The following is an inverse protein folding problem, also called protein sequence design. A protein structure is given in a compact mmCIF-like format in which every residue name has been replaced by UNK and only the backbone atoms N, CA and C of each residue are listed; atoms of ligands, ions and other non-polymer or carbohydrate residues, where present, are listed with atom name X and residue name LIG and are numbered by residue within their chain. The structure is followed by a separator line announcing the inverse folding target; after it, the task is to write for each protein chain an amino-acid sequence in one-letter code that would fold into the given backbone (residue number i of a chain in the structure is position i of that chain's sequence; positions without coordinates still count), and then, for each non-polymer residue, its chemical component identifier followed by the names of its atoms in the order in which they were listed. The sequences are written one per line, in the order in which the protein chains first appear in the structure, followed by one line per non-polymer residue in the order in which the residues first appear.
data_IF_824855026413
#
_entry.id   IF_824855026413
#
_cell.length_a   1.000
_cell.length_b   1.000
_cell.length_c   1.000
_cell.angle_alpha   90.00
_cell.angle_beta   90.00
_cell.angle_gamma   90.00
#
_symmetry.space_group_name_H-M   'P 1'
#
loop_
_entity.id
_entity.type
_entity.pdbx_description
1 polymer ?
#
# COMPACT_ATOMS: atom_id res chain seq x y z
N UNK A 1 7.65 0.10 -12.22
CA UNK A 1 9.07 0.19 -11.55
C UNK A 1 9.86 -1.53 -11.29
N UNK A 2 9.56 -2.46 -10.84
CA UNK A 2 9.82 -3.74 -10.98
C UNK A 2 10.39 -4.06 -12.35
N UNK A 3 9.65 -4.38 -13.33
CA UNK A 3 10.15 -4.35 -14.92
C UNK A 3 11.61 -3.08 -15.62
N UNK A 4 11.07 -2.02 -15.25
CA UNK A 4 12.07 -0.85 -15.37
C UNK A 4 13.57 -1.29 -14.59
N UNK A 5 13.55 -1.63 -13.44
CA UNK A 5 14.26 -1.87 -12.15
C UNK A 5 15.02 -3.58 -13.10
N UNK A 6 14.39 -3.96 -13.72
CA UNK A 6 15.43 -5.27 -14.74
C UNK A 6 15.48 -4.55 -16.19
N UNK A 7 15.60 -3.69 -16.55
CA UNK A 7 16.06 -2.80 -17.45
C UNK A 7 15.70 -3.40 -18.97
N UNK A 8 13.78 -3.89 -18.41
CA UNK A 8 12.66 -4.00 -19.14
C UNK A 8 12.38 -2.52 -20.01
N UNK A 9 12.21 -2.50 -21.23
CA UNK A 9 11.57 -1.08 -21.72
C UNK A 9 10.12 -1.80 -21.68
N UNK A 10 9.13 -0.73 -20.96
CA UNK A 10 7.81 -0.34 -20.44
C UNK A 10 6.87 0.66 -20.67
N UNK A 11 6.19 0.50 -21.49
CA UNK A 11 5.06 1.03 -21.88
C UNK A 11 3.87 1.11 -20.88
N UNK A 12 3.52 2.44 -20.36
CA UNK A 12 2.56 2.05 -19.19
C UNK A 12 1.08 3.43 -20.19
N UNK A 13 -0.09 2.37 -20.34
CA UNK A 13 -1.13 2.86 -20.90
C UNK A 13 -1.73 2.86 -19.72
N UNK A 14 -3.12 4.53 -20.20
CA UNK A 14 -3.54 4.79 -19.46
C UNK A 14 -4.95 5.57 -20.51
N UNK A 15 -6.57 5.22 -20.45
CA UNK A 15 -7.32 6.21 -21.14
C UNK A 15 -6.92 7.53 -20.59
N UNK A 16 -6.97 8.24 -19.85
CA UNK A 16 -6.12 9.46 -19.55
C UNK A 16 -4.84 9.65 -19.31
N UNK A 17 -3.85 10.86 -19.00
CA UNK A 17 -2.92 10.85 -18.43
C UNK A 17 -2.71 10.40 -17.10
N UNK A 18 -1.72 9.50 -16.87
CA UNK A 18 -1.50 8.32 -16.02
C UNK A 18 -1.42 8.88 -14.82
N UNK A 19 -0.86 10.60 -15.05
CA UNK A 19 -1.17 11.57 -12.99
C UNK A 19 -2.59 11.88 -13.16
N UNK A 20 -3.56 11.54 -14.01
CA UNK A 20 -4.64 12.51 -14.23
C UNK A 20 -6.01 10.81 -13.85
N UNK A 21 -5.52 9.96 -13.86
CA UNK A 21 -5.98 8.38 -13.41
C UNK A 21 -6.88 8.72 -11.97
N UNK A 22 -7.74 7.96 -11.68
CA UNK A 22 -8.58 7.28 -10.76
C UNK A 22 -7.58 6.93 -9.70
N UNK A 23 -6.51 6.80 -9.65
CA UNK A 23 -5.34 6.36 -8.64
C UNK A 23 -4.97 7.52 -8.40
N UNK A 24 -4.49 8.86 -8.51
CA UNK A 24 -4.40 10.18 -7.96
C UNK A 24 -5.44 10.95 -7.29
N UNK A 25 -6.52 10.22 -7.37
CA UNK A 25 -7.85 10.45 -6.58
C UNK A 25 -7.96 9.34 -4.93
N UNK A 26 -6.87 8.56 -4.74
CA UNK A 26 -7.10 7.57 -3.69
C UNK A 26 -5.93 8.73 -2.42
N UNK A 27 -7.03 8.60 -1.09
CA UNK A 27 -6.77 9.87 -0.22
C UNK A 27 -6.46 8.68 0.89
N UNK A 28 -7.22 7.51 0.96
CA UNK A 28 -6.98 6.64 2.16
C UNK A 28 -6.22 5.82 2.81
N UNK A 29 -4.71 5.58 2.17
CA UNK A 29 -3.90 5.38 2.24
C UNK A 29 -3.61 3.75 1.07
N UNK A 30 -2.16 3.17 1.70
CA UNK A 30 -2.07 1.69 1.66
C UNK A 30 -1.98 0.75 2.54
N UNK A 31 -2.25 -0.31 3.23
CA UNK A 31 -1.93 -1.45 3.69
C UNK A 31 -0.69 -2.34 3.86
N UNK A 32 -0.05 -2.34 4.93
CA UNK A 32 0.70 -3.09 5.00
C UNK A 32 1.34 -3.12 6.56
N UNK A 33 1.38 -4.59 6.82
CA UNK A 33 1.79 -4.90 7.70
C UNK A 33 3.42 -4.25 8.27
N UNK A 34 3.68 -4.02 9.35
CA UNK A 34 4.81 -3.52 9.67
C UNK A 34 5.30 -3.97 11.14
N UNK A 35 6.37 -3.85 11.87
CA UNK A 35 7.33 -4.24 12.75
C UNK A 35 6.73 -4.02 13.95
N UNK A 36 5.91 -2.40 14.11
CA UNK A 36 5.06 -1.90 15.76
C UNK A 36 3.77 -2.97 15.17
N UNK A 37 2.93 -3.00 14.05
CA UNK A 37 1.84 -4.09 13.70
C UNK A 37 2.39 -5.40 14.01
N UNK A 38 2.78 -5.91 13.84
CA UNK A 38 3.62 -7.58 14.31
C UNK A 38 3.52 -7.38 15.71
N UNK A 39 4.50 -6.75 16.59
CA UNK A 39 4.62 -6.95 17.79
C UNK A 39 3.41 -6.78 18.37
N UNK A 40 2.27 -6.44 17.70
CA UNK A 40 0.63 -6.86 18.31
C UNK A 40 0.08 -7.92 18.27
N UNK A 41 0.77 -8.40 17.37
CA UNK A 41 0.12 -9.47 16.79
C UNK A 41 -0.35 -9.98 15.49
N UNK A 42 0.16 -8.80 14.92
CA UNK A 42 -0.44 -8.37 12.91
C UNK A 42 0.44 -9.63 12.63
N UNK A 43 -0.12 -10.00 11.21
CA UNK A 43 0.68 -10.57 10.06
C UNK A 43 0.41 -10.67 8.67
N UNK A 44 1.22 -10.87 8.11
CA UNK A 44 0.55 -11.12 6.30
C UNK A 44 -0.40 -11.40 5.87
N UNK A 45 -1.04 -12.90 7.21
CA UNK A 45 -1.81 -14.03 6.75
C UNK A 45 -3.08 -12.71 7.05
N UNK A 46 -3.46 -12.25 8.22
CA UNK A 46 -4.14 -11.32 8.68
C UNK A 46 -4.47 -10.12 7.81
N UNK A 47 -3.63 -9.86 7.21
CA UNK A 47 -3.89 -9.14 6.12
C UNK A 47 -4.64 -9.55 4.78
N UNK A 48 -4.07 -10.88 4.22
CA UNK A 48 -4.64 -11.73 3.51
C UNK A 48 -6.42 -11.89 4.29
N UNK A 49 -6.48 -12.40 4.96
CA UNK A 49 -7.49 -13.17 6.08
C UNK A 49 -8.68 -11.57 6.24
N UNK A 50 -8.50 -10.23 6.17
CA UNK A 50 -8.99 -9.22 6.00
C UNK A 50 -9.18 -8.59 4.73
N UNK A 51 -8.53 -8.75 3.78
CA UNK A 51 -8.45 -8.26 2.43
C UNK A 51 -9.61 -9.45 1.77
N UNK A 52 -9.66 -11.16 2.21
CA UNK A 52 -10.43 -11.73 1.83
C UNK A 52 -11.76 -11.27 2.33
N UNK A 53 -12.17 -11.42 3.59
CA UNK A 53 -13.19 -11.12 3.89
C UNK A 53 -13.99 -9.55 3.11
N UNK A 54 -13.38 -8.78 3.43
CA UNK A 54 -13.76 -7.25 2.70
C UNK A 54 -14.39 -7.46 1.65
N UNK A 55 -13.46 -8.28 0.42
CA UNK A 55 -13.88 -8.61 -0.54
C UNK A 55 -15.21 -9.50 -0.81
N UNK A 56 -15.75 -9.83 0.20
CA UNK A 56 -16.81 -10.72 0.53
C UNK A 56 -16.59 -12.43 -0.08
N UNK A 57 -15.32 -12.84 -0.39
CA UNK A 57 -14.40 -14.15 -1.32
C UNK A 57 -14.17 -13.73 -2.28
N UNK A 58 -15.09 -12.93 -3.22
CA UNK A 58 -15.05 -12.98 -4.60
C UNK A 58 -13.71 -12.58 -5.82
N UNK A 59 -12.94 -12.31 -4.80
CA UNK A 59 -11.46 -12.05 -5.22
C UNK A 59 -10.74 -13.45 -5.60
N UNK A 60 -9.91 -13.17 -6.87
CA UNK A 60 -8.81 -14.40 -6.62
C UNK A 60 -7.64 -14.72 -5.78
N UNK A 61 -7.89 -15.49 -4.99
CA UNK A 61 -6.70 -15.40 -3.52
C UNK A 61 -5.48 -15.56 -3.53
N UNK A 62 -4.84 -15.98 -4.82
CA UNK A 62 -3.77 -16.13 -5.06
C UNK A 62 -2.74 -14.97 -4.80
N UNK A 63 -3.07 -14.08 -5.84
CA UNK A 63 -2.59 -12.80 -6.12
C UNK A 63 -2.62 -11.73 -5.32
N UNK A 64 -3.90 -12.06 -4.28
CA UNK A 64 -4.12 -11.16 -2.64
C UNK A 64 -2.71 -11.53 -1.54
N UNK A 65 -2.39 -13.40 -1.66
CA UNK A 65 -1.85 -13.58 -0.96
C UNK A 65 -0.26 -12.49 -1.37
N UNK A 66 0.00 -12.89 -2.85
CA UNK A 66 1.29 -12.32 -2.65
C UNK A 66 1.22 -10.77 -2.95
N UNK A 67 0.29 -9.89 -3.07
CA UNK A 67 0.06 -8.95 -2.75
C UNK A 67 0.95 -8.67 -1.50
N UNK A 68 -0.33 -9.26 -0.04
CA UNK A 68 0.18 -8.85 1.12
C UNK A 68 1.60 -9.47 1.66
N UNK A 69 2.40 -10.25 1.60
CA UNK A 69 3.53 -10.80 1.29
C UNK A 69 4.42 -9.93 1.00
N UNK A 70 3.97 -8.82 -0.66
CA UNK A 70 5.30 -7.92 -1.00
C UNK A 70 4.66 -6.06 -0.73
N UNK A 71 3.69 -6.12 0.48
CA UNK A 71 3.25 -5.09 0.75
C UNK A 71 4.39 -4.13 1.63
N UNK A 72 4.99 -5.06 2.73
CA UNK A 72 5.90 -4.14 3.66
C UNK A 72 7.52 -4.10 2.57
N UNK A 73 7.21 -4.27 1.58
CA UNK A 73 8.83 -4.01 0.86
C UNK A 73 8.60 -3.15 -0.04
N UNK A 74 7.49 -3.10 -0.71
CA UNK A 74 6.47 -1.59 -1.70
C UNK A 74 6.98 -0.44 -1.10
N UNK A 75 6.18 -0.35 0.55
CA UNK A 75 5.87 0.60 1.23
C UNK A 75 7.13 1.15 1.97
N UNK A 76 8.26 0.43 2.18
CA UNK A 76 9.74 0.64 2.37
C UNK A 76 10.39 0.99 0.91
N UNK A 77 9.97 0.81 0.20
CA UNK A 77 10.63 1.36 -1.32
C UNK A 77 9.75 2.34 -1.65
N UNK A 78 8.66 2.46 -1.76
CA UNK A 78 7.96 3.90 -2.03
C UNK A 78 8.39 4.87 -1.05
N UNK A 79 9.06 4.39 0.36
CA UNK A 79 9.46 5.93 1.24
C UNK A 79 10.74 6.40 0.65
N UNK A 80 11.53 5.03 0.92
CA UNK A 80 13.10 5.65 0.25
C UNK A 80 13.20 6.09 -1.22
N UNK A 81 12.08 6.53 -2.13
CA UNK A 81 11.63 6.95 -3.21
C UNK A 81 11.27 8.64 -2.81
N UNK A 82 10.79 8.61 -1.41
CA UNK A 82 10.97 10.29 -1.49
C UNK A 82 9.06 10.39 -1.09
N UNK A 83 8.05 9.10 -1.20
CA UNK A 83 6.93 9.70 -0.38
C UNK A 83 6.75 9.74 0.52
N UNK A 84 5.97 10.94 0.45
CA UNK A 84 5.88 11.51 2.31
C UNK A 84 4.91 11.04 2.66
N UNK A 85 5.21 9.82 3.23
CA UNK A 85 4.19 9.35 4.40
C UNK A 85 4.29 10.07 5.94
N UNK A 86 3.07 10.33 6.42
CA UNK A 86 2.79 10.59 7.42
C UNK A 86 4.34 10.31 8.49
N UNK A 87 4.53 11.14 9.96
CA UNK A 87 5.18 10.90 10.73
C UNK A 87 4.89 10.80 12.25
N UNK A 88 4.63 9.54 12.98
CA UNK A 88 4.65 10.03 14.37
C UNK A 88 6.15 11.21 15.04
N UNK A 89 5.95 11.49 15.87
CA UNK A 89 6.70 12.41 16.87
C UNK A 89 8.09 12.05 16.25
N UNK A 90 8.37 10.51 17.06
CA UNK A 90 9.31 9.84 17.12
C UNK A 90 10.42 9.67 15.69
N UNK A 91 9.35 9.79 14.74
CA UNK A 91 10.59 9.69 12.94
C UNK A 91 9.46 8.21 12.54
N UNK A 92 9.02 7.41 13.00
CA UNK A 92 8.57 6.63 12.33
C UNK A 92 7.63 6.88 11.46
N UNK A 93 7.00 6.29 10.58
CA UNK A 93 5.69 5.99 9.61
C UNK A 93 4.57 5.88 10.35
N UNK A 94 3.78 6.87 10.43
CA UNK A 94 2.18 6.65 10.94
C UNK A 94 1.17 5.87 10.06
N UNK A 95 0.50 5.46 11.14
CA UNK A 95 -0.44 4.51 10.70
C UNK A 95 -2.07 4.24 11.24
N UNK A 96 -2.65 4.23 10.49
CA UNK A 96 -3.88 4.51 10.80
C UNK A 96 -5.24 3.21 10.28
N UNK A 97 -6.28 2.69 11.06
CA UNK A 97 -6.96 1.89 10.95
C UNK A 97 -8.07 2.60 9.49
N UNK A 98 -8.05 2.02 8.58
CA UNK A 98 -9.00 2.15 7.36
C UNK A 98 -9.34 0.87 6.86
N UNK A 99 -10.88 1.19 6.46
CA UNK A 99 -11.53 0.13 5.77
C UNK A 99 -11.94 -1.53 6.23
N UNK A 100 -11.90 -0.87 7.76
CA UNK A 100 -12.72 -2.27 8.82
C UNK A 100 -11.22 -3.10 8.94
N UNK A 101 -9.96 -3.15 8.67
CA UNK A 101 -9.03 -3.40 9.12
C UNK A 101 -8.74 -3.65 10.57
N UNK A 102 -8.56 -4.99 11.18
CA UNK A 102 -7.91 -5.11 12.75
C UNK A 102 -7.31 -4.36 13.13
N UNK A 103 -5.88 -4.24 12.71
CA UNK A 103 -4.74 -3.16 12.61
C UNK A 103 -4.65 -1.86 12.38
N UNK A 104 -3.67 -1.12 12.66
CA UNK A 104 -3.49 0.25 11.97
C UNK A 104 -2.27 0.08 11.59
N UNK A 105 -2.39 -0.88 9.79
CA UNK A 105 -1.54 -0.69 9.07
C UNK A 105 -1.28 -0.29 7.63
N UNK A 106 -2.69 1.06 7.79
CA UNK A 106 -2.63 1.70 6.55
C UNK A 106 -1.41 3.19 6.78
N UNK A 107 -0.56 2.75 5.88
CA UNK A 107 0.68 3.84 5.85
C UNK A 107 -0.09 4.96 5.00
N UNK A 108 -0.40 6.36 5.18
CA UNK A 108 -0.99 7.47 4.20
C UNK A 108 0.19 8.35 4.14
N UNK A 109 -0.07 9.15 3.05
CA UNK A 109 0.29 11.01 3.03
C UNK A 109 -0.74 11.78 3.30
N UNK A 110 -0.99 12.22 4.11
CA UNK A 110 -2.19 13.32 4.34
C UNK A 110 -3.30 12.93 3.65
N UNK A 111 -4.18 13.61 3.01
CA UNK A 111 -5.07 13.31 1.97
C UNK A 111 -4.59 13.05 0.56
N UNK A 112 -3.47 12.84 0.08
CA UNK A 112 -2.63 12.84 -0.92
C UNK A 112 -2.22 11.71 -1.70
N UNK A 113 -2.55 10.28 -0.53
CA UNK A 113 -1.93 9.14 -0.94
C UNK A 113 -1.45 9.04 -2.18
N UNK A 114 -2.42 8.65 -3.17
CA UNK A 114 -2.29 8.50 -4.82
C UNK A 114 -1.92 9.33 -5.58
N UNK A 115 -1.89 10.40 -5.27
CA UNK A 115 -1.26 12.01 -5.81
C UNK A 115 0.02 11.44 -5.70
N UNK A 116 0.70 11.68 -4.04
CA UNK A 116 2.13 11.15 -3.86
C UNK A 116 2.76 10.14 -4.99
N UNK A 117 1.95 9.02 -4.60
CA UNK A 117 2.42 8.01 -5.18
C UNK A 117 2.65 7.73 -7.10
N UNK A 118 2.41 8.45 -7.63
CA UNK A 118 2.15 8.66 -9.15
C UNK A 118 3.18 9.78 -9.50
N UNK A 119 3.82 10.99 -8.60
CA UNK A 119 4.73 11.85 -8.74
C UNK A 119 5.58 11.71 -8.64
#
# INVERSE_FOLDING_TARGET
MKLAELGVDVDLMSLTPVKRSHSVCAQGGINSVNDVTRQQGDSEWLHLDDTVYGGDFLQHQPPVKEMTLWAPKIIDLMDRLGVPFNRTPEGFRDQRRFGGTLFKRTAFAGATTGQQLLY
#
